data_IF_545049585101
#
_entry.id   IF_545049585101
#
_cell.length_a   1.000
_cell.length_b   1.000
_cell.length_c   1.000
_cell.angle_alpha   90.00
_cell.angle_beta   90.00
_cell.angle_gamma   90.00
#
_symmetry.space_group_name_H-M   'P 1'
#
loop_
_entity.id
_entity.type
_entity.pdbx_description
1 polymer ?
#
# COMPACT_ATOMS: atom_id res chain seq x y z
N UNK A 1 -5.40 21.83 13.94
CA UNK A 1 -5.32 20.36 12.67
C UNK A 1 -4.86 19.53 14.11
N UNK A 2 -5.41 18.83 13.72
CA UNK A 2 -5.21 17.57 14.57
C UNK A 2 -4.36 16.55 14.04
N UNK A 3 -3.35 16.54 14.36
CA UNK A 3 -1.70 15.76 13.77
C UNK A 3 -2.37 14.21 13.57
N UNK A 4 -2.55 13.90 12.21
CA UNK A 4 -2.66 12.45 11.97
C UNK A 4 -1.89 11.43 12.61
N UNK A 5 -2.46 10.56 13.19
CA UNK A 5 -1.82 9.24 13.93
C UNK A 5 -1.11 8.44 12.95
N UNK A 6 -0.07 7.98 13.63
CA UNK A 6 0.89 7.28 12.46
C UNK A 6 0.62 6.33 11.69
N UNK A 7 -0.36 4.68 12.08
CA UNK A 7 -1.17 3.92 11.88
C UNK A 7 -1.77 4.69 10.68
N UNK A 8 -2.57 5.71 10.76
CA UNK A 8 -3.20 6.25 9.81
C UNK A 8 -2.31 6.85 8.66
N UNK A 9 -0.83 7.49 8.77
CA UNK A 9 -0.36 7.67 7.75
C UNK A 9 0.13 7.09 7.00
N UNK A 10 0.36 5.40 7.82
CA UNK A 10 1.20 4.46 7.67
C UNK A 10 0.02 3.74 6.37
N UNK A 11 -0.97 3.39 6.86
CA UNK A 11 -2.17 2.82 5.94
C UNK A 11 -2.50 3.97 4.96
N UNK A 12 -2.42 5.20 4.63
CA UNK A 12 -2.82 6.44 3.83
C UNK A 12 -1.52 5.66 2.74
N UNK A 13 -0.51 5.97 3.07
CA UNK A 13 0.63 6.10 2.12
C UNK A 13 0.48 3.96 1.48
N UNK A 14 -0.04 3.49 2.10
CA UNK A 14 -0.44 2.00 1.78
C UNK A 14 -1.23 1.96 0.47
N UNK A 15 -2.49 2.62 1.13
CA UNK A 15 -3.20 2.83 0.02
C UNK A 15 -2.80 3.76 -1.41
N UNK A 16 -1.81 4.54 -1.35
CA UNK A 16 -1.46 5.53 -2.34
C UNK A 16 -0.59 4.36 -3.38
N UNK A 17 0.07 3.64 -2.63
CA UNK A 17 0.83 2.78 -3.00
C UNK A 17 0.09 1.33 -4.23
N UNK A 18 -0.78 1.04 -3.25
CA UNK A 18 -1.80 -0.17 -4.22
C UNK A 18 -2.63 0.43 -5.38
N UNK A 19 -2.67 1.32 -5.14
CA UNK A 19 -3.57 2.40 -6.28
C UNK A 19 -2.91 2.64 -7.53
N UNK A 20 -1.41 3.03 -6.86
CA UNK A 20 -0.33 3.11 -8.23
C UNK A 20 -0.46 2.14 -8.69
N UNK A 21 0.21 0.56 -8.03
CA UNK A 21 0.55 -0.60 -8.65
C UNK A 21 -1.10 -0.69 -9.62
N UNK A 22 -1.78 -0.88 -9.35
CA UNK A 22 -3.02 -1.49 -9.70
C UNK A 22 -3.48 -0.48 -11.10
N UNK A 23 -3.37 0.41 -11.27
CA UNK A 23 -2.92 1.50 -12.11
C UNK A 23 -1.81 1.58 -13.35
N UNK A 24 -0.75 1.16 -12.49
CA UNK A 24 0.47 0.94 -13.28
C UNK A 24 -0.08 -1.27 -13.97
N UNK A 25 -0.42 -1.25 -13.22
CA UNK A 25 -0.13 -2.66 -14.06
C UNK A 25 -1.42 -2.52 -15.69
N UNK A 26 -2.24 -1.36 -15.25
CA UNK A 26 -2.97 -1.63 -16.78
C UNK A 26 -2.58 -1.24 -17.69
N UNK A 27 -1.08 -0.71 -17.81
CA UNK A 27 -0.49 -0.34 -19.06
C UNK A 27 0.74 -1.60 -18.86
N UNK A 28 0.84 -2.63 -18.52
CA UNK A 28 1.54 -3.58 -18.06
C UNK A 28 0.83 -4.88 -19.08
N UNK A 29 -0.45 -5.13 -18.55
CA UNK A 29 -1.69 -6.64 -18.90
C UNK A 29 -2.96 -5.48 -19.78
N UNK A 30 -2.60 -5.16 -20.40
CA UNK A 30 -3.31 -4.42 -21.04
C UNK A 30 -4.79 -5.66 -21.70
N UNK A 31 -5.75 -5.40 -22.03
CA UNK A 31 -6.90 -6.17 -22.00
C UNK A 31 -7.32 -6.98 -20.96
N UNK A 32 -6.59 -7.05 -19.87
CA UNK A 32 -6.53 -8.12 -18.52
C UNK A 32 -8.42 -7.81 -18.12
N UNK A 33 -9.08 -8.47 -17.07
CA UNK A 33 -10.68 -8.16 -16.64
C UNK A 33 -10.09 -7.50 -15.52
N UNK A 34 -11.07 -5.60 -15.04
CA UNK A 34 -10.44 -5.19 -14.58
C UNK A 34 -10.38 -5.27 -12.85
N UNK A 35 -11.15 -6.26 -12.18
CA UNK A 35 -10.75 -6.82 -11.49
C UNK A 35 -9.59 -7.73 -10.94
N UNK A 36 -8.60 -7.52 -11.89
CA UNK A 36 -6.94 -8.51 -11.84
C UNK A 36 -6.43 -6.73 -11.45
N UNK A 37 -6.85 -5.75 -12.00
CA UNK A 37 -5.69 -4.58 -11.80
C UNK A 37 -6.43 -4.09 -10.10
N UNK A 38 -7.96 -4.41 -9.36
CA UNK A 38 -7.92 -3.79 -8.32
C UNK A 38 -7.36 -5.24 -7.72
N UNK A 39 -7.55 -6.67 -7.87
CA UNK A 39 -6.83 -6.93 -6.70
C UNK A 39 -5.72 -7.01 -6.93
N UNK A 40 -4.77 -6.70 -7.75
CA UNK A 40 -3.76 -6.76 -7.34
C UNK A 40 -3.10 -5.34 -6.73
N UNK A 41 -3.47 -3.97 -6.94
CA UNK A 41 -3.92 -2.74 -5.50
C UNK A 41 -3.50 -3.24 -4.62
N UNK A 42 -5.07 -4.01 -4.25
CA UNK A 42 -5.33 -4.44 -2.74
C UNK A 42 -4.03 -5.26 -2.38
N UNK A 43 -3.70 -6.45 -2.86
CA UNK A 43 -2.19 -7.20 -2.35
C UNK A 43 -1.18 -6.45 -2.38
N UNK A 44 -1.15 -5.22 -2.94
CA UNK A 44 0.54 -4.20 -2.72
C UNK A 44 -0.04 -3.74 -2.07
N UNK A 45 -1.23 -3.02 -1.81
CA UNK A 45 -1.43 -2.07 -0.29
C UNK A 45 -1.46 -2.80 0.82
N UNK A 46 -1.66 -3.83 1.09
CA UNK A 46 -1.82 -4.73 1.90
C UNK A 46 -0.45 -5.30 2.29
N UNK A 47 0.45 -5.89 1.56
CA UNK A 47 1.53 -5.96 1.66
C UNK A 47 2.98 -4.94 2.18
N UNK A 48 2.32 -3.50 1.39
CA UNK A 48 2.88 -2.39 1.66
C UNK A 48 2.95 -1.71 3.32
N UNK A 49 1.69 -1.54 3.24
CA UNK A 49 0.96 -1.75 5.16
C UNK A 49 1.34 -2.66 5.84
N UNK A 50 1.62 -4.17 5.77
CA UNK A 50 2.34 -5.07 6.80
C UNK A 50 3.83 -4.49 6.71
N UNK A 51 4.40 -4.40 5.20
CA UNK A 51 5.80 -4.27 5.73
C UNK A 51 6.34 -2.74 6.52
N UNK A 52 5.88 -1.73 5.99
CA UNK A 52 5.64 -0.31 6.67
C UNK A 52 5.25 -0.16 8.18
N UNK A 53 4.63 -1.28 8.55
CA UNK A 53 4.36 -1.79 10.29
C UNK A 53 5.42 -2.07 10.94
N UNK A 54 5.86 -2.86 9.99
CA UNK A 54 6.84 -3.57 10.37
C UNK A 54 7.78 -3.12 10.44
N UNK A 55 8.33 -2.98 9.69
CA UNK A 55 9.66 -1.75 10.00
C UNK A 55 9.66 -0.42 10.91
N UNK A 56 8.53 0.19 11.26
CA UNK A 56 7.69 0.93 12.39
C UNK A 56 8.41 0.37 13.66
N UNK A 57 7.80 -0.97 13.81
CA UNK A 57 8.41 -1.62 15.10
C UNK A 57 9.58 -2.09 14.99
N UNK A 58 10.24 -3.02 14.20
CA UNK A 58 11.84 -2.92 14.26
C UNK A 58 12.40 -1.60 14.63
N UNK A 59 11.97 -0.33 14.24
CA UNK A 59 12.98 0.81 14.44
C UNK A 59 12.98 1.11 15.85
N UNK A 60 11.36 1.20 16.57
CA UNK A 60 11.36 0.96 17.87
C UNK A 60 12.03 0.03 18.71
N UNK A 61 12.60 -0.90 18.38
CA UNK A 61 13.50 -1.65 18.96
C UNK A 61 14.86 -1.50 19.13
N UNK A 62 15.11 -0.77 18.37
CA UNK A 62 16.77 0.14 18.08
C UNK A 62 16.89 1.10 18.50
N UNK A 63 16.26 1.70 18.91
CA UNK A 63 15.85 2.79 19.62
C UNK A 63 16.04 2.68 21.43
#
# INVERSE_FOLDING_TARGET
MKKMKLTERIALISIVIGAAAGFGLTFILEGAHWAVYVVFGVLIAAGANAGLTQAEKDKKELD
#
